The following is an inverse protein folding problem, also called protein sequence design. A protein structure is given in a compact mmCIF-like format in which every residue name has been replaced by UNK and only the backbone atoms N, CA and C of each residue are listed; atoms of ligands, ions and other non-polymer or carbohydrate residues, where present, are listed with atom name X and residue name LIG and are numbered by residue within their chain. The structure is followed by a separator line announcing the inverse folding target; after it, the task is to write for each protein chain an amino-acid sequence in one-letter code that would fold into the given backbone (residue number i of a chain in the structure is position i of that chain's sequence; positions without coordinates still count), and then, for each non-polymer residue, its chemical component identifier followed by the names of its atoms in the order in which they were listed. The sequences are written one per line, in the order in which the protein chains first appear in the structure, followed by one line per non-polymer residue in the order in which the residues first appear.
data_IF_530930956160
#
_entry.id   IF_530930956160
#
_cell.length_a   1.000
_cell.length_b   1.000
_cell.length_c   1.000
_cell.angle_alpha   90.00
_cell.angle_beta   90.00
_cell.angle_gamma   90.00
#
_symmetry.space_group_name_H-M   'P 1'
#
loop_
_entity.id
_entity.type
_entity.pdbx_description
1 polymer ?
#
# COMPACT_ATOMS: atom_id res chain seq x y z
N UNK A 1 -5.59 34.71 -29.68
CA UNK A 1 -6.94 35.61 -29.25
C UNK A 1 -7.57 35.50 -28.06
N UNK A 2 -7.22 34.41 -27.26
CA UNK A 2 -7.73 33.69 -25.79
C UNK A 2 -7.66 34.55 -25.00
N UNK A 3 -6.22 34.92 -24.56
CA UNK A 3 -5.37 35.70 -23.16
C UNK A 3 -5.93 37.43 -23.22
N UNK A 4 -6.34 37.59 -24.02
CA UNK A 4 -6.67 39.19 -24.20
C UNK A 4 -8.02 39.88 -23.66
N UNK A 5 -8.82 39.23 -24.16
CA UNK A 5 -10.42 38.77 -23.88
C UNK A 5 -10.83 38.76 -22.27
N UNK A 6 -9.66 37.67 -21.96
CA UNK A 6 -10.00 36.89 -20.65
C UNK A 6 -9.11 38.04 -19.33
N UNK A 7 -8.29 38.97 -19.71
CA UNK A 7 -7.78 40.25 -19.23
C UNK A 7 -8.84 41.02 -18.53
N UNK A 8 -9.51 41.63 -20.20
CA UNK A 8 -10.62 42.52 -20.22
C UNK A 8 -10.75 42.03 -19.51
N UNK A 9 -12.23 40.94 -19.78
CA UNK A 9 -13.43 40.92 -18.40
C UNK A 9 -12.76 40.40 -16.88
N UNK A 10 -12.03 40.05 -17.01
CA UNK A 10 -11.42 40.06 -15.47
C UNK A 10 -11.05 41.92 -14.74
N UNK A 11 -10.48 42.78 -15.34
CA UNK A 11 -10.90 43.86 -15.15
C UNK A 11 -11.47 44.73 -15.03
N UNK A 12 -13.10 44.26 -16.13
CA UNK A 12 -14.02 44.78 -16.12
C UNK A 12 -14.78 44.22 -14.39
N UNK A 13 -14.57 42.88 -14.18
CA UNK A 13 -15.52 42.75 -13.00
C UNK A 13 -14.43 42.93 -11.77
N UNK A 14 -13.52 43.62 -11.34
CA UNK A 14 -12.63 44.36 -10.12
C UNK A 14 -13.14 45.10 -10.16
N UNK A 15 -13.69 45.92 -11.08
CA UNK A 15 -13.88 47.61 -11.10
C UNK A 15 -15.86 48.06 -10.51
N UNK A 16 -16.38 46.78 -10.31
CA UNK A 16 -17.89 46.93 -9.80
C UNK A 16 -17.94 46.49 -7.85
N UNK A 17 -18.40 47.61 -7.59
CA UNK A 17 -18.37 47.55 -6.16
C UNK A 17 -19.56 46.51 -5.65
N UNK A 18 -20.46 46.06 -6.14
CA UNK A 18 -21.11 45.38 -5.70
C UNK A 18 -21.00 43.90 -6.19
N UNK A 19 -20.21 43.28 -7.12
CA UNK A 19 -19.03 42.06 -7.49
C UNK A 19 -17.83 42.10 -6.60
N UNK A 20 -17.19 43.03 -6.30
CA UNK A 20 -15.86 42.90 -4.87
C UNK A 20 -16.89 42.37 -3.75
N UNK A 21 -17.95 43.01 -3.24
CA UNK A 21 -18.62 43.17 -2.11
C UNK A 21 -19.19 41.36 -2.30
N UNK A 22 -19.84 40.87 -3.28
CA UNK A 22 -20.21 39.38 -3.42
C UNK A 22 -18.95 38.54 -3.04
N UNK A 23 -18.03 38.79 -4.02
CA UNK A 23 -16.51 37.93 -3.74
C UNK A 23 -16.12 38.03 -2.56
N UNK A 24 -16.12 39.00 -1.96
CA UNK A 24 -15.52 39.24 0.26
C UNK A 24 -16.19 38.58 0.71
N UNK A 25 -17.46 38.01 0.31
CA UNK A 25 -17.98 37.59 1.08
C UNK A 25 -18.29 36.19 0.66
N UNK A 26 -18.00 35.57 -0.33
CA UNK A 26 -18.26 34.56 -0.86
C UNK A 26 -16.41 33.65 0.00
N UNK A 27 -15.28 34.41 -0.15
CA UNK A 27 -14.25 34.36 0.28
C UNK A 27 -14.66 33.85 1.77
N UNK A 28 -15.20 34.64 2.62
CA UNK A 28 -15.33 34.89 3.81
C UNK A 28 -16.06 33.44 4.38
N UNK A 29 -16.72 33.07 3.66
CA UNK A 29 -17.71 32.28 3.68
C UNK A 29 -17.17 31.09 3.68
N UNK A 30 -16.39 30.73 2.66
CA UNK A 30 -15.28 29.47 2.40
C UNK A 30 -14.43 29.24 3.53
N UNK A 31 -13.33 30.72 3.45
CA UNK A 31 -12.37 30.70 4.81
C UNK A 31 -13.61 30.23 6.71
N UNK A 32 -14.63 30.76 6.82
CA UNK A 32 -15.20 29.84 7.87
C UNK A 32 -15.84 29.13 7.66
N UNK A 33 -16.48 27.97 6.89
CA UNK A 33 -16.53 26.74 6.47
C UNK A 33 -15.04 26.48 6.51
N UNK A 34 -14.01 26.30 6.21
CA UNK A 34 -12.99 25.47 6.46
C UNK A 34 -12.23 25.33 7.94
N UNK A 35 -12.85 26.50 8.34
CA UNK A 35 -12.37 26.87 9.90
C UNK A 35 -13.59 25.91 10.74
N UNK A 36 -14.72 25.46 10.67
CA UNK A 36 -15.48 25.20 11.25
C UNK A 36 -15.42 23.44 10.97
N UNK A 37 -14.74 23.24 9.64
CA UNK A 37 -14.71 21.55 9.19
C UNK A 37 -13.42 21.58 10.09
N UNK A 38 -12.01 21.81 9.99
CA UNK A 38 -11.21 21.84 11.22
C UNK A 38 -11.31 21.43 12.42
N UNK A 39 -12.56 22.39 13.15
CA UNK A 39 -13.01 22.38 14.41
C UNK A 39 -13.68 20.76 15.08
N UNK A 40 -14.59 20.80 13.63
CA UNK A 40 -15.30 19.61 13.80
C UNK A 40 -14.20 18.41 14.21
N UNK A 41 -13.32 17.95 12.88
CA UNK A 41 -12.19 17.41 12.98
C UNK A 41 -11.28 17.12 14.42
N UNK A 42 -11.37 18.07 15.02
CA UNK A 42 -10.47 18.00 15.86
C UNK A 42 -11.47 17.67 17.47
N UNK A 43 -12.42 18.00 17.14
CA UNK A 43 -12.90 17.75 18.84
C UNK A 43 -14.08 16.29 18.88
N UNK A 44 -14.20 16.24 17.41
CA UNK A 44 -15.49 15.01 17.39
C UNK A 44 -14.32 13.80 17.01
N UNK A 45 -14.15 13.09 18.06
CA UNK A 45 -14.15 11.70 17.30
C UNK A 45 -14.37 10.55 16.35
N UNK A 46 -13.75 11.27 15.27
CA UNK A 46 -14.55 10.01 14.14
C UNK A 46 -14.13 8.56 14.44
N UNK A 47 -14.81 7.83 13.51
CA UNK A 47 -14.71 6.47 13.22
C UNK A 47 -13.50 6.18 12.12
N UNK A 48 -12.47 5.32 12.66
CA UNK A 48 -10.88 5.78 11.40
C UNK A 48 -11.40 5.63 10.31
N UNK A 49 -12.64 5.02 9.78
CA UNK A 49 -12.74 5.02 8.02
C UNK A 49 -12.79 6.07 7.28
N UNK A 50 -13.34 7.37 8.79
CA UNK A 50 -13.98 8.53 7.81
C UNK A 50 -12.57 9.61 7.93
N UNK A 51 -11.47 9.78 9.14
CA UNK A 51 -10.32 10.29 9.11
C UNK A 51 -9.15 9.81 7.98
N UNK A 52 -9.69 8.77 7.42
CA UNK A 52 -8.48 8.14 6.09
C UNK A 52 -8.69 9.06 5.03
N UNK A 53 -10.36 9.23 4.84
CA UNK A 53 -10.35 10.04 3.83
C UNK A 53 -10.42 11.50 4.33
N UNK A 54 -10.73 11.98 4.97
CA UNK A 54 -10.64 13.58 5.36
C UNK A 54 -8.70 13.80 5.20
N UNK A 55 -7.98 12.81 5.71
CA UNK A 55 -6.64 12.97 5.84
C UNK A 55 -6.12 13.53 4.36
N UNK A 56 -6.38 13.22 3.55
CA UNK A 56 -5.81 12.72 2.29
C UNK A 56 -6.14 14.14 1.44
N UNK A 57 -7.41 14.74 1.66
CA UNK A 57 -7.99 15.91 1.65
C UNK A 57 -7.19 17.17 1.64
N UNK A 58 -6.64 17.09 3.24
CA UNK A 58 -6.28 18.03 3.94
C UNK A 58 -4.67 18.37 3.78
N UNK A 59 -4.49 17.25 3.20
CA UNK A 59 -2.99 16.92 2.83
C UNK A 59 -2.36 16.79 1.43
N UNK A 60 -2.98 17.43 0.78
CA UNK A 60 -3.04 17.37 -1.09
C UNK A 60 -1.35 17.32 -0.99
N UNK A 61 -0.64 18.36 -0.45
CA UNK A 61 0.53 18.13 -0.70
C UNK A 61 1.97 17.08 -0.51
N UNK A 62 1.29 16.61 0.29
CA UNK A 62 2.12 14.93 0.85
C UNK A 62 1.74 14.05 0.00
N UNK A 63 2.24 12.88 -0.73
CA UNK A 63 1.89 11.52 -0.82
C UNK A 63 1.54 10.96 -0.16
N UNK A 64 -0.08 11.12 0.05
CA UNK A 64 -0.91 9.89 0.58
C UNK A 64 -0.48 8.80 1.16
N UNK A 65 -0.05 8.18 0.41
CA UNK A 65 1.02 7.13 0.42
C UNK A 65 1.93 6.54 1.42
N UNK A 66 2.50 7.90 2.43
CA UNK A 66 3.22 7.72 3.59
C UNK A 66 2.40 7.95 4.72
N UNK A 67 1.49 8.74 5.03
CA UNK A 67 0.96 8.83 5.96
C UNK A 67 0.59 7.77 6.60
N UNK A 68 -0.45 6.68 6.20
CA UNK A 68 -0.74 5.56 6.66
C UNK A 68 0.39 4.40 7.34
N UNK A 69 1.33 4.05 6.98
CA UNK A 69 2.33 3.46 7.36
C UNK A 69 2.72 4.11 8.97
N UNK A 70 3.10 5.40 8.85
CA UNK A 70 3.47 5.90 10.24
C UNK A 70 2.72 5.52 11.75
N UNK A 71 1.33 5.84 11.57
CA UNK A 71 0.97 5.29 12.51
C UNK A 71 0.70 3.97 13.40
N UNK A 72 1.21 2.76 12.58
CA UNK A 72 1.14 1.43 13.01
C UNK A 72 2.57 1.00 13.53
N UNK A 73 3.33 1.97 13.80
CA UNK A 73 4.71 1.61 13.93
C UNK A 73 4.80 1.79 15.52
N UNK A 74 4.16 2.19 16.61
CA UNK A 74 4.75 2.65 17.47
C UNK A 74 4.68 1.61 18.90
N UNK A 75 3.47 0.33 18.52
CA UNK A 75 3.54 -0.67 19.66
C UNK A 75 3.96 -2.05 19.87
N UNK A 76 4.71 -3.02 18.66
CA UNK A 76 5.11 -4.24 18.34
C UNK A 76 6.17 -4.08 19.56
N UNK A 77 6.52 -5.52 20.23
CA UNK A 77 7.74 -5.92 20.73
C UNK A 77 8.87 -6.53 20.30
N UNK A 78 9.71 -6.31 20.73
CA UNK A 78 10.83 -6.73 19.87
C UNK A 78 11.14 -8.22 19.04
N UNK A 79 11.61 -8.64 18.27
CA UNK A 79 11.41 -10.05 17.80
C UNK A 79 12.30 -10.81 18.01
N UNK A 80 12.04 -12.15 18.74
CA UNK A 80 13.05 -13.06 19.17
C UNK A 80 14.27 -13.38 18.13
N UNK A 81 14.94 -13.95 18.96
CA UNK A 81 16.84 -14.36 18.08
C UNK A 81 16.24 -15.27 17.04
N UNK A 82 16.47 -15.20 15.93
CA UNK A 82 16.53 -16.34 14.74
C UNK A 82 17.60 -17.23 14.92
N UNK A 83 17.08 -18.59 15.39
CA UNK A 83 17.68 -19.93 15.37
C UNK A 83 18.07 -20.50 14.01
N UNK A 84 19.19 -21.15 13.74
CA UNK A 84 19.84 -21.92 12.79
C UNK A 84 18.88 -23.00 12.33
N UNK A 85 18.40 -23.07 11.04
CA UNK A 85 17.62 -23.84 10.45
C UNK A 85 18.09 -25.17 10.07
N UNK A 86 17.53 -25.94 10.08
CA UNK A 86 17.55 -27.66 9.73
C UNK A 86 17.40 -27.61 8.02
N UNK A 87 18.90 -28.22 7.44
CA UNK A 87 18.71 -28.18 5.97
C UNK A 87 17.90 -28.99 5.01
N UNK A 88 17.02 -28.36 4.29
CA UNK A 88 15.96 -29.27 3.84
C UNK A 88 16.56 -30.20 2.79
N UNK A 89 16.65 -30.54 2.13
CA UNK A 89 16.59 -31.81 1.08
C UNK A 89 16.67 -31.30 -0.24
N UNK A 90 17.25 -30.27 -1.48
CA UNK A 90 16.60 -29.45 -2.87
C UNK A 90 17.02 -30.28 -3.75
N UNK A 91 15.88 -30.21 -4.04
CA UNK A 91 14.57 -30.32 -4.96
C UNK A 91 16.15 -29.36 -6.12
N UNK A 92 16.18 -29.35 -6.93
CA UNK A 92 17.01 -28.39 -7.73
C UNK A 92 16.17 -27.59 -8.22
N UNK A 93 15.91 -26.68 -7.51
CA UNK A 93 14.80 -25.58 -7.81
C UNK A 93 15.13 -24.08 -7.99
N UNK A 94 15.97 -23.63 -9.42
CA UNK A 94 16.89 -22.47 -9.77
C UNK A 94 15.77 -21.35 -9.23
N UNK A 95 15.50 -20.47 -7.55
CA UNK A 95 15.16 -19.80 -7.68
C UNK A 95 14.99 -18.32 -8.49
N UNK A 96 16.47 -18.41 -8.86
CA UNK A 96 16.27 -16.80 -9.86
C UNK A 96 15.62 -17.10 -11.14
N UNK A 97 15.35 -18.26 -11.51
CA UNK A 97 14.24 -18.47 -12.68
C UNK A 97 12.75 -17.65 -12.71
N UNK A 98 12.28 -17.34 -11.53
CA UNK A 98 10.83 -17.18 -11.30
C UNK A 98 10.99 -15.71 -10.76
N UNK A 99 9.91 -15.21 -11.71
CA UNK A 99 9.87 -13.78 -10.96
C UNK A 99 8.56 -13.95 -9.74
N UNK A 100 8.97 -13.11 -8.92
CA UNK A 100 8.34 -13.65 -7.45
C UNK A 100 7.27 -11.66 -7.55
N UNK A 101 6.45 -11.94 -7.43
CA UNK A 101 5.33 -11.11 -7.22
C UNK A 101 4.91 -10.92 -5.98
N UNK A 102 4.61 -9.86 -5.46
CA UNK A 102 3.60 -10.23 -3.74
C UNK A 102 2.51 -8.84 -3.82
N UNK A 103 1.30 -9.53 -3.22
CA UNK A 103 0.44 -8.77 -2.59
C UNK A 103 -0.19 -9.07 -1.57
N UNK A 104 -0.38 -8.34 -1.16
CA UNK A 104 -0.48 -8.30 0.56
C UNK A 104 -1.84 -7.35 1.05
N UNK A 105 -2.55 -7.80 1.52
CA UNK A 105 -3.88 -7.56 2.74
C UNK A 105 -4.05 -7.19 4.17
N UNK A 106 -5.09 -6.35 4.32
CA UNK A 106 -5.53 -6.32 5.90
C UNK A 106 -4.30 -5.30 6.60
N UNK A 107 -3.72 -6.15 8.16
CA UNK A 107 -3.45 -4.95 8.92
C UNK A 107 -1.73 -5.15 8.48
N UNK A 108 -1.05 -5.96 7.74
CA UNK A 108 0.23 -6.09 7.56
C UNK A 108 1.09 -4.80 7.03
N UNK A 109 1.76 -4.00 8.01
CA UNK A 109 2.97 -3.34 7.91
C UNK A 109 3.92 -3.03 6.20
N UNK A 110 3.71 -2.43 5.40
CA UNK A 110 4.21 -2.68 3.97
C UNK A 110 6.02 -2.89 4.30
N UNK A 111 6.51 -2.31 5.37
CA UNK A 111 7.64 -2.49 6.05
C UNK A 111 8.30 -4.05 6.30
N UNK A 112 6.77 -4.31 6.84
CA UNK A 112 7.30 -5.93 7.22
C UNK A 112 7.57 -6.78 6.23
N UNK A 113 6.67 -6.54 4.90
CA UNK A 113 6.45 -6.94 3.87
C UNK A 113 7.80 -6.46 3.29
N UNK A 114 8.60 -5.68 3.20
CA UNK A 114 9.64 -4.96 2.11
C UNK A 114 10.95 -6.08 2.77
N UNK A 115 10.62 -6.27 4.49
CA UNK A 115 11.99 -7.39 4.85
C UNK A 115 12.03 -8.58 4.18
N UNK A 116 10.71 -8.97 4.50
CA UNK A 116 10.72 -10.44 3.71
C UNK A 116 11.21 -10.69 2.45
N UNK A 117 10.57 -9.51 1.30
CA UNK A 117 10.71 -9.51 0.03
C UNK A 117 12.27 -9.58 0.05
N UNK A 118 13.03 -8.66 0.84
CA UNK A 118 14.59 -8.85 0.99
C UNK A 118 15.20 -9.86 1.21
N UNK A 119 14.80 -10.50 2.17
CA UNK A 119 14.88 -11.85 2.17
C UNK A 119 14.83 -13.49 1.59
N UNK A 120 13.86 -13.00 1.04
CA UNK A 120 13.63 -14.19 -0.37
C UNK A 120 14.86 -13.63 -1.33
N UNK A 121 14.93 -12.84 -1.31
CA UNK A 121 15.56 -11.69 -2.39
C UNK A 121 17.33 -12.55 -2.08
N UNK A 122 17.57 -12.08 -0.84
CA UNK A 122 18.80 -12.67 -0.13
C UNK A 122 19.31 -14.64 -0.03
N UNK A 123 18.01 -15.03 -0.36
CA UNK A 123 17.65 -16.53 -0.57
C UNK A 123 17.83 -17.02 -2.32
N UNK A 124 18.03 -15.95 -2.98
CA UNK A 124 18.49 -15.69 -4.93
C UNK A 124 16.95 -16.37 -5.36
N UNK A 125 15.73 -15.85 -4.91
CA UNK A 125 14.53 -15.48 -5.62
C UNK A 125 14.60 -14.11 -6.39
N UNK A 126 14.52 -14.10 -7.66
CA UNK A 126 14.20 -12.84 -8.59
C UNK A 126 12.64 -12.10 -7.81
N UNK A 127 12.55 -11.52 -6.73
CA UNK A 127 11.44 -10.85 -6.07
C UNK A 127 11.04 -9.46 -6.98
N UNK A 128 10.51 -9.30 -7.98
CA UNK A 128 9.73 -8.23 -8.17
C UNK A 128 9.37 -6.43 -7.44
N UNK A 129 9.84 -5.78 -7.46
CA UNK A 129 9.64 -4.50 -6.53
C UNK A 129 9.93 -4.49 -5.30
N UNK A 130 11.02 -4.99 -4.67
CA UNK A 130 11.22 -5.73 -3.55
C UNK A 130 11.43 -4.32 -2.63
N UNK A 131 11.66 -3.16 -3.62
CA UNK A 131 12.22 -1.85 -2.57
C UNK A 131 10.77 -0.93 -2.48
N UNK A 132 9.52 -1.46 -2.83
CA UNK A 132 8.25 -1.36 -2.89
C UNK A 132 7.64 -1.75 -1.95
N UNK A 133 7.92 -2.95 -1.17
CA UNK A 133 7.34 -3.95 -0.28
C UNK A 133 6.13 -4.32 -1.23
N UNK A 134 5.91 -4.62 -2.45
CA UNK A 134 4.73 -5.09 -2.90
C UNK A 134 3.55 -4.19 -3.14
N UNK A 135 2.47 -5.21 -3.86
CA UNK A 135 1.22 -4.48 -4.30
C UNK A 135 0.72 -4.55 -2.59
N UNK A 136 -0.34 -3.22 -2.13
CA UNK A 136 -1.02 -3.66 -1.25
C UNK A 136 -2.68 -3.75 -2.27
N UNK A 137 -3.42 -4.64 -1.90
CA UNK A 137 -4.83 -5.01 -3.05
C UNK A 137 -5.58 -6.08 -1.64
N UNK A 138 -7.23 -5.24 -1.91
CA UNK A 138 -8.04 -6.00 -1.42
C UNK A 138 -8.04 -7.59 -1.45
N UNK A 139 -7.82 -7.70 -2.73
CA UNK A 139 -8.29 -9.15 -3.10
C UNK A 139 -7.49 -10.10 -2.89
N UNK A 140 -6.34 -9.68 -1.81
CA UNK A 140 -5.59 -10.71 -1.04
C UNK A 140 -5.65 -10.53 0.45
N UNK A 141 -7.43 -10.20 0.17
CA UNK A 141 -8.16 -10.58 2.04
C UNK A 141 -8.49 -11.40 2.33
N UNK A 142 -8.11 -12.29 3.12
CA UNK A 142 -8.41 -13.81 3.77
C UNK A 142 -7.42 -14.43 3.25
N UNK A 143 -6.38 -14.31 2.42
CA UNK A 143 -5.82 -15.16 1.45
C UNK A 143 -4.34 -15.72 2.25
N UNK A 144 -3.37 -16.51 2.22
CA UNK A 144 -2.47 -16.87 2.41
C UNK A 144 -1.60 -18.26 1.66
N UNK A 145 -1.18 -17.73 0.24
CA UNK A 145 -0.89 -19.11 -0.41
C UNK A 145 0.02 -18.05 -1.70
N UNK A 146 0.74 -19.10 -2.33
CA UNK A 146 1.74 -19.10 -3.51
C UNK A 146 1.44 -19.81 -4.74
N UNK A 147 0.48 -18.17 -5.61
CA UNK A 147 0.18 -19.03 -6.85
C UNK A 147 0.90 -19.38 -7.89
N UNK A 148 0.61 -20.64 -8.54
CA UNK A 148 1.75 -20.57 -9.68
C UNK A 148 0.85 -21.15 -10.51
N UNK A 149 1.86 -21.22 -12.22
CA UNK A 149 1.45 -22.37 -13.17
C UNK A 149 1.31 -24.08 -13.34
N UNK A 150 0.76 -24.65 -14.51
CA UNK A 150 0.80 -25.51 -14.77
C UNK A 150 2.73 -26.21 -15.05
N UNK A 151 3.25 -27.09 -13.91
CA UNK A 151 4.26 -27.34 -13.95
C UNK A 151 5.64 -26.68 -12.75
N UNK A 152 4.97 -25.61 -12.08
CA UNK A 152 5.80 -24.62 -11.63
C UNK A 152 5.24 -25.09 -9.69
N UNK A 153 4.96 -26.08 -9.36
CA UNK A 153 4.85 -26.80 -8.43
C UNK A 153 5.86 -26.61 -7.37
N UNK A 154 6.68 -27.57 -7.33
CA UNK A 154 7.65 -27.54 -6.54
C UNK A 154 8.86 -26.45 -6.39
N UNK A 155 8.72 -25.87 -7.14
CA UNK A 155 8.96 -23.98 -6.83
C UNK A 155 8.09 -22.56 -5.86
N UNK A 156 6.89 -23.14 -6.09
CA UNK A 156 5.29 -22.58 -5.94
C UNK A 156 5.64 -23.53 -3.68
N UNK A 157 6.34 -24.38 -4.09
CA UNK A 157 6.21 -25.19 -1.89
C UNK A 157 7.50 -24.31 -1.63
N UNK A 158 8.56 -24.53 -1.86
CA UNK A 158 9.47 -23.72 -1.71
C UNK A 158 9.45 -22.51 -1.47
N UNK A 159 8.92 -21.70 -2.42
CA UNK A 159 8.75 -19.96 -1.98
C UNK A 159 7.46 -20.55 -0.85
N UNK A 160 6.77 -21.09 -0.99
CA UNK A 160 5.66 -20.96 0.53
C UNK A 160 6.26 -21.45 1.63
N UNK A 161 7.34 -22.21 1.68
CA UNK A 161 7.95 -22.08 2.64
C UNK A 161 9.00 -21.35 3.14
N UNK A 162 9.40 -20.85 2.41
CA UNK A 162 10.43 -19.35 2.68
C UNK A 162 9.73 -18.16 3.24
N UNK A 163 8.13 -18.20 2.37
CA UNK A 163 7.47 -17.15 3.05
C UNK A 163 6.62 -17.45 4.23
N UNK A 164 6.71 -18.84 4.49
CA UNK A 164 5.93 -19.40 5.92
C UNK A 164 7.27 -19.36 7.15
N UNK A 165 8.25 -19.24 6.92
CA UNK A 165 9.70 -19.04 7.67
C UNK A 165 9.87 -16.94 8.31
N UNK A 166 8.48 -16.10 7.45
CA UNK A 166 8.87 -14.99 7.56
C UNK A 166 8.07 -14.72 8.89
N UNK A 167 7.14 -15.81 8.66
CA UNK A 167 6.11 -15.62 10.24
C UNK A 167 5.11 -13.95 10.01
N UNK A 168 5.09 -13.50 8.33
CA UNK A 168 3.85 -12.54 8.44
C UNK A 168 2.59 -12.74 8.15
N UNK A 169 2.46 -13.79 8.23
CA UNK A 169 1.04 -14.56 7.88
C UNK A 169 0.71 -15.64 9.17
N UNK A 170 -0.41 -16.06 10.32
CA UNK A 170 -0.69 -16.90 11.47
C UNK A 170 -1.50 -18.10 10.54
N UNK A 171 -1.68 -17.79 10.13
CA UNK A 171 -2.22 -19.19 8.61
C UNK A 171 -1.06 -19.32 7.93
N UNK A 172 -1.24 -20.78 7.56
CA UNK A 172 -0.11 -22.19 6.94
C UNK A 172 -0.10 -21.31 5.29
N UNK A 173 1.04 -21.23 4.53
CA UNK A 173 1.42 -20.63 3.76
C UNK A 173 1.32 -22.09 2.07
N UNK A 174 0.07 -21.60 1.70
CA UNK A 174 -0.28 -22.88 0.41
C UNK A 174 0.24 -22.85 -0.77
N UNK A 175 0.49 -23.41 -1.65
CA UNK A 175 1.30 -23.33 -2.71
C UNK A 175 -0.17 -23.86 -3.75
N UNK A 176 -0.68 -22.91 -4.54
CA UNK A 176 -2.32 -23.57 -5.23
C UNK A 176 -1.75 -23.04 -6.87
N UNK A 177 -1.94 -24.08 -7.81
CA UNK A 177 -1.91 -24.03 -8.81
C UNK A 177 -3.75 -22.51 -9.23
N UNK A 178 -2.96 -21.82 -10.43
CA UNK A 178 -4.26 -20.90 -10.90
C UNK A 178 -3.72 -20.54 -12.30
N UNK A 179 -4.26 -20.73 -12.81
CA UNK A 179 -4.39 -21.14 -14.44
C UNK A 179 -4.19 -19.20 -15.09
N UNK A 180 -4.46 -18.20 -14.15
CA UNK A 180 -4.04 -16.98 -14.17
C UNK A 180 -2.42 -16.61 -14.68
N UNK A 181 -2.25 -17.12 -13.87
CA UNK A 181 -0.72 -17.20 -13.35
C UNK A 181 0.12 -17.72 -14.72
N UNK A 182 1.31 -16.95 -15.10
CA UNK A 182 1.99 -16.93 -16.12
C UNK A 182 3.17 -18.03 -15.97
N UNK A 183 3.40 -19.00 -16.86
CA UNK A 183 4.39 -19.85 -16.52
C UNK A 183 6.48 -19.06 -15.95
N UNK A 184 6.93 -19.77 -15.08
CA UNK A 184 7.78 -19.07 -14.18
C UNK A 184 7.61 -17.74 -13.80
N UNK A 185 6.27 -17.16 -13.63
CA UNK A 185 5.72 -16.18 -12.55
C UNK A 185 5.08 -17.06 -10.85
N UNK A 186 5.37 -16.59 -10.18
CA UNK A 186 5.01 -16.98 -8.77
C UNK A 186 4.19 -15.76 -8.23
N UNK A 187 2.66 -15.92 -7.72
CA UNK A 187 2.48 -14.91 -6.81
C UNK A 187 2.08 -14.56 -5.65
N UNK A 188 2.88 -14.48 -4.51
CA UNK A 188 2.44 -14.56 -3.24
C UNK A 188 1.58 -13.72 -2.81
N UNK A 189 0.11 -13.78 -2.11
CA UNK A 189 -0.80 -13.33 -1.55
C UNK A 189 -1.10 -13.48 -0.44
N UNK A 190 -0.38 -12.73 0.02
CA UNK A 190 -0.85 -12.98 2.30
C UNK A 190 -1.35 -12.08 2.87
N UNK A 191 -2.37 -12.19 3.64
CA UNK A 191 -3.05 -11.72 4.72
C UNK A 191 -2.77 -11.73 5.99
N UNK A 192 -2.83 -10.83 6.82
CA UNK A 192 -3.36 -10.66 8.28
C UNK A 192 -4.55 -9.78 9.17
#
# INVERSE_FOLDING_TARGET
MGVGTALVVATRIVNNELMMTVLSWFVFSLGLLWVLLFIIYKIIPMPATLSQQISCAVWFLKDCKTVVDTDTQATGPAPPDASVLPSRQSVDIQPAKYEVYVQFAGVLARDSVRAMMRKLGEQGWNVQGAEGGGQRTSDATGTSEVRYAAGDKAAAEALAAAVQESHLSSRAVNAIQNSSVEKSKLEVWISR
#
